data_IF_197178010995
#
_entry.id   IF_197178010995
#
_cell.length_a   1.000
_cell.length_b   1.000
_cell.length_c   1.000
_cell.angle_alpha   90.00
_cell.angle_beta   90.00
_cell.angle_gamma   90.00
#
_symmetry.space_group_name_H-M   'P 1'
#
loop_
_entity.id
_entity.type
_entity.pdbx_description
1 polymer ?
2 non-polymer ?
3 non-polymer ?
4 water ?
#
# COMPACT_ATOMS: atom_id res chain seq x y z
N UNK A 49 -1.23 10.60 -17.58
CA UNK A 49 -1.54 11.98 -17.94
C UNK A 49 -2.73 12.54 -17.16
N UNK A 50 -2.78 13.87 -17.04
CA UNK A 50 -3.84 14.54 -16.30
C UNK A 50 -5.11 14.59 -17.15
N UNK A 51 -6.24 14.23 -16.55
CA UNK A 51 -7.55 14.38 -17.17
C UNK A 51 -8.48 15.11 -16.22
N UNK A 52 -9.56 15.69 -16.78
CA UNK A 52 -10.53 16.37 -15.92
C UNK A 52 -11.17 15.41 -14.92
N UNK A 53 -11.29 14.12 -15.27
CA UNK A 53 -11.81 13.16 -14.30
C UNK A 53 -10.87 13.01 -13.11
N UNK A 54 -9.56 12.88 -13.37
CA UNK A 54 -8.62 12.76 -12.27
C UNK A 54 -8.55 14.06 -11.47
N UNK A 55 -8.65 15.22 -12.15
CA UNK A 55 -8.56 16.50 -11.45
C UNK A 55 -9.76 16.74 -10.54
N UNK A 56 -10.96 16.44 -11.03
CA UNK A 56 -12.15 16.51 -10.18
C UNK A 56 -12.01 15.53 -9.01
N UNK A 57 -11.58 14.30 -9.31
CA UNK A 57 -11.42 13.28 -8.29
C UNK A 57 -10.54 13.78 -7.14
N UNK A 58 -9.31 14.18 -7.46
CA UNK A 58 -8.41 14.62 -6.40
C UNK A 58 -8.94 15.85 -5.67
N UNK A 59 -9.68 16.72 -6.35
CA UNK A 59 -10.25 17.87 -5.67
C UNK A 59 -11.32 17.42 -4.68
N UNK A 60 -12.26 16.59 -5.14
CA UNK A 60 -13.30 16.08 -4.27
C UNK A 60 -12.71 15.24 -3.15
N UNK A 61 -11.80 14.33 -3.51
CA UNK A 61 -11.13 13.51 -2.51
C UNK A 61 -10.54 14.38 -1.42
N UNK A 62 -9.72 15.37 -1.81
CA UNK A 62 -9.07 16.22 -0.81
C UNK A 62 -10.07 16.90 0.10
N UNK A 63 -11.16 17.42 -0.45
CA UNK A 63 -12.18 18.07 0.36
C UNK A 63 -12.76 17.11 1.39
N UNK A 64 -12.90 15.83 1.03
CA UNK A 64 -13.41 14.85 1.98
C UNK A 64 -12.35 14.51 3.02
N UNK A 65 -11.09 14.34 2.58
CA UNK A 65 -10.01 13.95 3.50
C UNK A 65 -9.72 15.08 4.49
N UNK A 66 -9.92 16.34 4.08
CA UNK A 66 -9.63 17.47 4.93
C UNK A 66 -10.88 17.95 5.67
N UNK A 67 -11.93 17.14 5.65
CA UNK A 67 -13.17 17.41 6.38
C UNK A 67 -13.78 18.77 6.02
N UNK A 68 -13.49 19.25 4.80
CA UNK A 68 -14.20 20.41 4.28
C UNK A 68 -15.61 20.01 3.84
N UNK A 69 -15.76 18.82 3.28
CA UNK A 69 -17.06 18.21 3.02
C UNK A 69 -17.28 17.15 4.09
N UNK A 70 -18.12 17.49 5.07
CA UNK A 70 -18.35 16.65 6.23
C UNK A 70 -19.17 15.41 5.84
N UNK A 71 -19.09 14.34 6.63
CA UNK A 71 -19.87 13.13 6.34
C UNK A 71 -21.36 13.44 6.28
N UNK A 72 -22.03 12.94 5.25
CA UNK A 72 -23.44 13.18 5.04
C UNK A 72 -23.74 14.27 4.05
N UNK A 73 -22.78 15.13 3.76
CA UNK A 73 -22.93 16.19 2.78
C UNK A 73 -23.31 15.57 1.44
N UNK A 74 -24.45 15.94 0.86
CA UNK A 74 -24.80 15.39 -0.45
C UNK A 74 -23.87 15.93 -1.54
N UNK A 75 -23.77 15.14 -2.61
CA UNK A 75 -22.99 15.49 -3.79
C UNK A 75 -23.93 15.40 -4.98
N UNK A 76 -24.15 16.51 -5.65
CA UNK A 76 -25.14 16.61 -6.71
C UNK A 76 -24.42 16.62 -8.05
N UNK A 77 -24.62 15.56 -8.83
CA UNK A 77 -23.95 15.45 -10.11
C UNK A 77 -24.32 16.62 -11.02
N UNK A 78 -25.58 17.05 -10.97
CA UNK A 78 -25.99 18.22 -11.75
C UNK A 78 -25.25 19.46 -11.27
N UNK A 79 -25.19 19.66 -9.95
CA UNK A 79 -24.52 20.84 -9.40
C UNK A 79 -23.01 20.77 -9.60
N UNK A 80 -22.43 19.56 -9.55
CA UNK A 80 -21.00 19.41 -9.80
C UNK A 80 -20.67 19.67 -11.26
N UNK A 81 -21.49 19.15 -12.18
CA UNK A 81 -21.27 19.38 -13.61
C UNK A 81 -21.30 20.87 -13.92
N UNK A 82 -22.22 21.62 -13.31
CA UNK A 82 -22.27 23.06 -13.54
C UNK A 82 -21.04 23.75 -12.96
N UNK A 83 -20.60 23.33 -11.77
CA UNK A 83 -19.46 23.97 -11.12
C UNK A 83 -18.20 23.88 -11.97
N UNK A 84 -17.87 22.66 -12.41
CA UNK A 84 -16.60 22.43 -13.10
C UNK A 84 -16.62 22.88 -14.55
N UNK A 85 -17.80 23.02 -15.14
CA UNK A 85 -17.91 23.46 -16.52
C UNK A 85 -17.53 22.43 -17.55
N UNK A 86 -17.49 21.15 -17.17
CA UNK A 86 -17.15 20.09 -18.11
C UNK A 86 -18.39 19.20 -18.16
N UNK A 87 -18.33 18.11 -18.92
CA UNK A 87 -19.47 17.23 -19.08
C UNK A 87 -19.87 16.59 -17.75
N UNK A 88 -20.99 15.88 -17.77
CA UNK A 88 -21.38 15.06 -16.64
C UNK A 88 -20.59 13.76 -16.58
N UNK A 89 -19.88 13.42 -17.67
CA UNK A 89 -19.14 12.17 -17.72
C UNK A 89 -17.98 12.16 -16.73
N UNK A 90 -17.06 13.13 -16.71
CA UNK A 90 -15.94 13.04 -15.76
C UNK A 90 -16.37 13.12 -14.31
N UNK A 91 -17.53 13.72 -14.03
CA UNK A 91 -18.04 13.75 -12.66
C UNK A 91 -18.42 12.35 -12.21
N UNK A 92 -19.13 11.61 -13.06
CA UNK A 92 -19.50 10.24 -12.72
C UNK A 92 -18.28 9.36 -12.48
N UNK A 93 -17.26 9.49 -13.33
CA UNK A 93 -16.06 8.68 -13.18
C UNK A 93 -15.39 8.95 -11.84
N UNK A 94 -15.36 10.22 -11.41
CA UNK A 94 -14.72 10.55 -10.15
C UNK A 94 -15.52 10.03 -8.96
N UNK A 95 -16.84 10.17 -9.00
CA UNK A 95 -17.66 9.67 -7.90
C UNK A 95 -17.54 8.16 -7.77
N UNK A 96 -17.45 7.45 -8.89
CA UNK A 96 -17.27 6.00 -8.84
C UNK A 96 -16.00 5.64 -8.09
N UNK A 97 -14.88 6.29 -8.45
CA UNK A 97 -13.61 5.99 -7.79
C UNK A 97 -13.68 6.30 -6.30
N UNK A 98 -14.25 7.47 -5.96
CA UNK A 98 -14.40 7.84 -4.56
C UNK A 98 -15.22 6.81 -3.78
N UNK A 99 -16.23 6.22 -4.41
CA UNK A 99 -17.00 5.18 -3.74
C UNK A 99 -16.13 3.97 -3.43
N UNK A 100 -15.29 3.56 -4.40
CA UNK A 100 -14.36 2.47 -4.18
C UNK A 100 -13.35 2.79 -3.08
N UNK A 101 -13.03 4.07 -2.90
CA UNK A 101 -12.19 4.48 -1.77
C UNK A 101 -12.94 4.44 -0.45
N UNK A 102 -14.24 4.11 -0.47
CA UNK A 102 -15.12 4.16 0.70
C UNK A 102 -15.25 5.58 1.25
N UNK A 103 -14.99 6.59 0.39
CA UNK A 103 -15.10 7.99 0.80
C UNK A 103 -16.51 8.54 0.61
N UNK A 104 -17.27 8.00 -0.33
CA UNK A 104 -18.66 8.42 -0.56
C UNK A 104 -19.56 7.20 -0.54
N UNK A 105 -20.83 7.44 -0.24
CA UNK A 105 -21.85 6.40 -0.20
C UNK A 105 -22.84 6.62 -1.33
N UNK A 106 -23.07 5.58 -2.12
CA UNK A 106 -24.03 5.63 -3.22
C UNK A 106 -25.30 4.95 -2.72
N UNK A 107 -26.16 5.73 -2.06
CA UNK A 107 -27.47 5.23 -1.65
C UNK A 107 -28.34 5.15 -2.90
N UNK A 108 -28.71 3.95 -3.36
CA UNK A 108 -29.22 3.81 -4.74
C UNK A 108 -30.36 4.75 -5.13
N UNK A 109 -31.42 4.80 -4.34
CA UNK A 109 -32.55 5.69 -4.60
C UNK A 109 -32.55 6.80 -3.56
N UNK A 110 -31.55 7.68 -3.64
CA UNK A 110 -31.47 8.85 -2.78
C UNK A 110 -30.45 9.83 -3.35
N UNK A 111 -29.25 9.35 -3.61
CA UNK A 111 -28.18 10.16 -4.16
C UNK A 111 -26.83 9.74 -3.59
N UNK A 112 -25.77 10.46 -3.96
CA UNK A 112 -24.46 10.22 -3.39
C UNK A 112 -24.21 11.19 -2.26
N UNK A 113 -23.60 10.70 -1.19
CA UNK A 113 -23.23 11.53 -0.05
C UNK A 113 -21.82 11.16 0.38
N UNK A 114 -21.20 12.05 1.14
CA UNK A 114 -19.90 11.75 1.73
C UNK A 114 -20.07 10.69 2.81
N UNK A 115 -19.24 9.66 2.76
CA UNK A 115 -19.40 8.53 3.66
C UNK A 115 -18.83 8.86 5.04
N UNK A 116 -19.26 8.08 6.03
CA UNK A 116 -18.70 8.19 7.37
C UNK A 116 -17.38 7.43 7.47
N UNK A 117 -16.59 7.80 8.48
CA UNK A 117 -15.26 7.23 8.71
C UNK A 117 -15.43 5.80 9.22
N UNK A 118 -15.01 4.78 8.47
CA UNK A 118 -15.17 3.40 8.92
C UNK A 118 -14.25 3.10 10.10
N UNK A 119 -14.85 2.67 11.21
CA UNK A 119 -14.07 2.45 12.43
C UNK A 119 -13.30 1.13 12.38
N UNK A 120 -13.86 0.10 11.73
CA UNK A 120 -13.24 -1.23 11.77
C UNK A 120 -11.88 -1.27 11.07
N UNK A 121 -11.66 -0.43 10.05
CA UNK A 121 -10.42 -0.45 9.30
C UNK A 121 -9.32 0.38 9.93
N UNK A 122 -9.64 1.23 10.91
CA UNK A 122 -8.62 2.12 11.50
C UNK A 122 -7.45 1.35 12.11
N UNK A 123 -7.66 0.33 12.96
CA UNK A 123 -6.49 -0.32 13.58
C UNK A 123 -5.52 -0.92 12.57
N UNK A 124 -6.03 -1.59 11.54
CA UNK A 124 -5.17 -2.13 10.48
C UNK A 124 -4.38 -1.02 9.79
N UNK A 125 -4.99 0.15 9.60
CA UNK A 125 -4.27 1.26 8.99
C UNK A 125 -3.13 1.76 9.88
N UNK A 126 -3.31 1.72 11.20
CA UNK A 126 -2.25 2.17 12.10
C UNK A 126 -1.09 1.18 12.07
N UNK A 127 -1.40 -0.12 12.08
CA UNK A 127 -0.35 -1.12 12.04
C UNK A 127 0.48 -0.99 10.77
N UNK A 128 -0.20 -0.92 9.61
CA UNK A 128 0.50 -0.73 8.35
C UNK A 128 1.38 0.51 8.40
N UNK A 129 0.84 1.61 8.92
CA UNK A 129 1.63 2.83 9.04
C UNK A 129 2.77 2.66 10.05
N UNK A 130 2.49 2.05 11.20
CA UNK A 130 3.57 1.78 12.15
C UNK A 130 4.66 0.95 11.51
N UNK A 131 4.29 -0.02 10.67
CA UNK A 131 5.31 -0.87 10.06
C UNK A 131 6.10 -0.11 9.00
N UNK A 132 5.40 0.55 8.07
CA UNK A 132 6.10 1.25 6.99
C UNK A 132 6.88 2.45 7.51
N UNK A 133 6.24 3.26 8.35
CA UNK A 133 6.95 4.42 8.90
C UNK A 133 7.95 3.98 9.95
N UNK A 134 7.73 2.84 10.61
CA UNK A 134 8.78 2.28 11.44
C UNK A 134 10.01 1.98 10.62
N UNK A 135 9.82 1.51 9.38
CA UNK A 135 10.94 1.23 8.49
C UNK A 135 11.64 2.51 8.08
N UNK A 136 10.91 3.47 7.51
CA UNK A 136 11.51 4.74 7.11
C UNK A 136 12.22 5.43 8.28
N UNK A 137 11.73 5.25 9.50
CA UNK A 137 12.43 5.82 10.66
C UNK A 137 13.75 5.11 10.92
N UNK A 138 13.74 3.77 10.88
CA UNK A 138 14.97 2.99 11.03
C UNK A 138 16.04 3.46 10.06
N UNK A 139 15.66 3.55 8.78
CA UNK A 139 16.63 3.86 7.74
C UNK A 139 17.08 5.32 7.81
N UNK A 140 16.16 6.23 8.12
CA UNK A 140 16.52 7.64 8.24
C UNK A 140 17.60 7.85 9.30
N UNK A 141 17.50 7.15 10.42
CA UNK A 141 18.55 7.24 11.44
C UNK A 141 19.89 6.80 10.87
N UNK A 142 19.89 5.71 10.12
CA UNK A 142 21.12 5.17 9.56
C UNK A 142 21.73 6.11 8.51
N UNK A 143 20.88 6.77 7.71
CA UNK A 143 21.33 7.64 6.64
C UNK A 143 21.40 9.09 7.06
N UNK A 144 21.55 9.35 8.35
CA UNK A 144 21.36 10.69 8.90
C UNK A 144 22.60 11.55 8.69
N UNK A 145 22.51 12.50 7.76
CA UNK A 145 23.47 13.58 7.68
C UNK A 145 22.95 14.76 8.48
N UNK A 146 23.85 15.70 8.78
CA UNK A 146 23.46 16.88 9.55
C UNK A 146 22.54 17.80 8.73
N UNK A 147 22.79 17.91 7.43
CA UNK A 147 21.93 18.73 6.58
C UNK A 147 20.53 18.16 6.51
N UNK A 148 20.38 16.86 6.68
CA UNK A 148 19.05 16.26 6.77
C UNK A 148 18.35 16.69 8.07
N UNK A 149 19.08 16.63 9.19
CA UNK A 149 18.51 17.05 10.47
C UNK A 149 18.10 18.52 10.42
N UNK A 150 18.87 19.34 9.73
CA UNK A 150 18.47 20.73 9.54
C UNK A 150 17.11 20.81 8.86
N UNK A 151 16.93 20.02 7.79
CA UNK A 151 15.64 20.00 7.09
C UNK A 151 14.50 19.61 8.02
N UNK A 152 14.74 18.64 8.92
CA UNK A 152 13.72 18.27 9.90
C UNK A 152 13.48 19.40 10.90
N UNK A 153 14.56 19.97 11.43
CA UNK A 153 14.45 21.07 12.39
C UNK A 153 13.70 22.24 11.77
N UNK A 154 14.01 22.57 10.51
CA UNK A 154 13.28 23.62 9.82
C UNK A 154 11.78 23.33 9.79
N UNK A 155 11.40 22.07 9.59
CA UNK A 155 9.98 21.72 9.57
C UNK A 155 9.35 21.69 10.96
N UNK A 156 10.13 21.36 11.99
CA UNK A 156 9.61 21.41 13.34
C UNK A 156 9.35 22.85 13.75
N UNK A 157 10.30 23.74 13.47
CA UNK A 157 10.10 25.16 13.73
C UNK A 157 8.87 25.67 12.97
N UNK A 158 8.65 25.20 11.75
CA UNK A 158 7.46 25.64 11.01
C UNK A 158 6.19 25.13 11.65
N UNK A 159 6.19 23.90 12.17
CA UNK A 159 5.04 23.39 12.89
C UNK A 159 4.79 24.20 14.15
N UNK A 160 5.86 24.43 14.93
CA UNK A 160 5.75 25.24 16.14
C UNK A 160 5.09 26.59 15.85
N UNK A 161 5.41 27.19 14.70
CA UNK A 161 4.80 28.46 14.34
C UNK A 161 3.30 28.32 14.14
N UNK A 162 2.86 27.28 13.42
CA UNK A 162 1.43 27.11 13.22
C UNK A 162 0.71 26.77 14.51
N UNK A 163 1.38 26.05 15.42
CA UNK A 163 0.79 25.80 16.74
C UNK A 163 0.65 27.10 17.53
N UNK A 164 1.73 27.90 17.60
CA UNK A 164 1.66 29.20 18.27
C UNK A 164 0.54 30.06 17.71
N UNK A 165 0.35 30.05 16.39
CA UNK A 165 -0.66 30.89 15.77
C UNK A 165 -2.01 30.18 15.64
N UNK A 166 -2.17 29.07 16.35
CA UNK A 166 -3.38 28.27 16.36
C UNK A 166 -3.96 28.10 14.95
N UNK A 167 -3.09 27.72 14.01
CA UNK A 167 -3.45 27.43 12.64
C UNK A 167 -3.28 25.93 12.39
N UNK A 168 -4.29 25.11 12.69
CA UNK A 168 -4.09 23.65 12.64
C UNK A 168 -4.09 23.05 11.24
N UNK A 169 -4.59 23.76 10.24
CA UNK A 169 -4.58 23.28 8.87
C UNK A 169 -3.16 23.17 8.36
N UNK A 170 -2.49 24.31 8.22
CA UNK A 170 -1.05 24.31 7.93
C UNK A 170 -0.25 23.43 8.87
N UNK A 171 -0.68 23.30 10.13
CA UNK A 171 0.00 22.37 11.03
C UNK A 171 -0.09 20.94 10.52
N UNK A 172 -1.27 20.55 10.02
CA UNK A 172 -1.41 19.19 9.52
C UNK A 172 -0.58 18.99 8.26
N UNK A 173 -0.52 20.01 7.38
CA UNK A 173 0.22 19.87 6.14
C UNK A 173 1.72 19.79 6.41
N UNK A 174 2.20 20.56 7.39
CA UNK A 174 3.62 20.46 7.75
C UNK A 174 3.91 19.15 8.46
N UNK A 175 2.90 18.58 9.13
CA UNK A 175 3.03 17.24 9.66
C UNK A 175 3.35 16.24 8.56
N UNK A 176 2.56 16.25 7.48
CA UNK A 176 2.81 15.37 6.35
C UNK A 176 4.21 15.59 5.78
N UNK A 177 4.62 16.86 5.64
CA UNK A 177 5.95 17.16 5.09
C UNK A 177 7.05 16.62 6.00
N UNK A 178 6.83 16.65 7.31
CA UNK A 178 7.82 16.10 8.25
C UNK A 178 8.04 14.61 8.00
N UNK A 179 6.94 13.86 7.83
CA UNK A 179 7.04 12.43 7.58
C UNK A 179 7.56 12.15 6.17
N UNK A 180 7.14 12.95 5.19
CA UNK A 180 7.65 12.77 3.83
C UNK A 180 9.16 12.93 3.80
N UNK A 181 9.70 13.83 4.62
CA UNK A 181 11.14 14.03 4.66
C UNK A 181 11.84 12.89 5.38
N UNK A 182 11.19 12.26 6.37
CA UNK A 182 11.77 11.04 6.94
C UNK A 182 11.95 10.00 5.84
N UNK A 183 10.95 9.87 4.96
CA UNK A 183 11.02 8.89 3.89
C UNK A 183 12.11 9.25 2.88
N UNK A 184 12.32 10.54 2.62
CA UNK A 184 13.40 10.92 1.72
C UNK A 184 14.76 10.59 2.33
N UNK A 185 14.91 10.79 3.63
CA UNK A 185 16.18 10.48 4.29
C UNK A 185 16.45 8.98 4.27
N UNK A 186 15.40 8.18 4.43
CA UNK A 186 15.55 6.73 4.44
C UNK A 186 15.89 6.18 3.06
N UNK A 187 15.69 6.96 2.01
CA UNK A 187 15.98 6.51 0.67
C UNK A 187 14.81 5.94 -0.10
N UNK A 188 13.62 5.92 0.50
CA UNK A 188 12.43 5.41 -0.16
C UNK A 188 11.30 6.44 0.02
N UNK A 189 11.37 7.55 -0.73
CA UNK A 189 10.29 8.54 -0.66
C UNK A 189 8.98 8.02 -1.22
N UNK A 190 9.01 6.99 -2.06
CA UNK A 190 7.78 6.38 -2.54
C UNK A 190 7.00 5.69 -1.47
N UNK A 191 7.65 5.27 -0.39
CA UNK A 191 6.94 4.68 0.74
C UNK A 191 5.92 5.68 1.29
N UNK A 192 6.27 6.96 1.27
CA UNK A 192 5.33 7.99 1.70
C UNK A 192 4.14 8.09 0.75
N UNK A 193 4.41 8.15 -0.56
CA UNK A 193 3.32 8.16 -1.51
C UNK A 193 2.46 6.91 -1.38
N UNK A 194 3.07 5.81 -0.96
CA UNK A 194 2.34 4.55 -0.83
C UNK A 194 1.32 4.62 0.30
N UNK A 195 1.59 5.41 1.34
CA UNK A 195 0.75 5.46 2.53
C UNK A 195 -0.43 6.41 2.38
N UNK A 196 -0.37 7.32 1.41
CA UNK A 196 -1.42 8.33 1.23
C UNK A 196 -2.83 7.73 1.22
N UNK A 197 -3.13 6.64 0.50
CA UNK A 197 -4.47 6.06 0.62
C UNK A 197 -4.69 5.36 1.94
N UNK A 198 -3.63 4.81 2.56
CA UNK A 198 -3.80 4.09 3.82
C UNK A 198 -4.25 5.03 4.92
N UNK A 199 -3.64 6.20 5.03
CA UNK A 199 -3.91 7.10 6.14
C UNK A 199 -5.05 8.08 5.85
N UNK A 200 -5.90 7.78 4.88
CA UNK A 200 -7.01 8.68 4.55
C UNK A 200 -7.96 8.84 5.73
N UNK A 201 -8.40 7.73 6.32
CA UNK A 201 -9.39 7.83 7.38
C UNK A 201 -8.76 8.37 8.67
N UNK A 202 -7.51 7.99 8.96
CA UNK A 202 -6.80 8.56 10.09
C UNK A 202 -6.70 10.08 9.96
N UNK A 203 -6.44 10.58 8.75
CA UNK A 203 -6.32 12.02 8.56
C UNK A 203 -7.63 12.73 8.83
N UNK A 204 -8.75 12.09 8.45
CA UNK A 204 -10.05 12.67 8.75
C UNK A 204 -10.27 12.76 10.25
N UNK A 205 -9.91 11.71 10.98
CA UNK A 205 -10.04 11.74 12.43
C UNK A 205 -9.09 12.77 13.05
N UNK A 206 -7.86 12.83 12.58
CA UNK A 206 -6.91 13.77 13.17
C UNK A 206 -7.27 15.22 12.89
N UNK A 207 -7.99 15.50 11.80
CA UNK A 207 -8.48 16.86 11.59
C UNK A 207 -9.35 17.34 12.75
N UNK A 208 -9.98 16.41 13.46
CA UNK A 208 -10.88 16.72 14.56
C UNK A 208 -10.18 16.72 15.91
N UNK A 209 -9.04 16.04 16.02
CA UNK A 209 -8.31 15.97 17.29
C UNK A 209 -7.30 17.10 17.46
N UNK A 210 -6.78 17.67 16.36
CA UNK A 210 -5.77 18.71 16.46
C UNK A 210 -6.26 19.96 17.20
N UNK A 211 -7.40 20.55 16.87
CA UNK A 211 -7.86 21.72 17.65
C UNK A 211 -8.00 21.47 19.14
N UNK A 212 -8.13 20.22 19.59
CA UNK A 212 -8.26 19.93 21.01
C UNK A 212 -7.06 20.48 21.76
N UNK A 213 -7.30 20.97 22.98
CA UNK A 213 -6.30 21.72 23.72
C UNK A 213 -5.07 20.85 23.99
N UNK A 214 -3.90 21.36 23.63
CA UNK A 214 -2.66 20.68 23.92
C UNK A 214 -2.22 19.63 22.93
N UNK A 215 -3.00 19.39 21.87
CA UNK A 215 -2.70 18.29 20.96
C UNK A 215 -1.53 18.61 20.03
N UNK A 216 -1.54 19.78 19.39
CA UNK A 216 -0.42 20.13 18.52
C UNK A 216 0.89 20.17 19.28
N UNK A 217 0.85 20.66 20.53
CA UNK A 217 2.04 20.68 21.36
C UNK A 217 2.52 19.27 21.67
N UNK A 218 1.58 18.33 21.88
CA UNK A 218 1.97 16.94 22.07
C UNK A 218 2.61 16.38 20.81
N UNK A 219 2.07 16.71 19.63
CA UNK A 219 2.66 16.25 18.38
C UNK A 219 4.09 16.76 18.25
N UNK A 220 4.31 18.05 18.56
CA UNK A 220 5.66 18.60 18.49
C UNK A 220 6.62 17.86 19.41
N UNK A 221 6.18 17.55 20.63
CA UNK A 221 7.01 16.75 21.53
C UNK A 221 7.35 15.41 20.91
N UNK A 222 6.37 14.75 20.30
CA UNK A 222 6.60 13.45 19.69
C UNK A 222 7.55 13.57 18.51
N UNK A 223 7.41 14.63 17.71
CA UNK A 223 8.32 14.86 16.59
C UNK A 223 9.76 15.10 17.07
N UNK A 224 9.92 15.85 18.17
CA UNK A 224 11.26 16.04 18.71
C UNK A 224 11.89 14.71 19.08
N UNK A 225 11.11 13.79 19.65
CA UNK A 225 11.64 12.48 19.98
C UNK A 225 12.13 11.74 18.74
N UNK A 226 11.35 11.82 17.66
CA UNK A 226 11.74 11.13 16.42
C UNK A 226 12.98 11.77 15.81
N UNK A 227 13.03 13.10 15.79
CA UNK A 227 14.21 13.77 15.26
C UNK A 227 15.46 13.44 16.07
N UNK A 228 15.36 13.54 17.40
CA UNK A 228 16.53 13.32 18.24
C UNK A 228 17.12 11.93 17.99
N UNK A 229 16.25 10.92 17.81
CA UNK A 229 16.73 9.57 17.55
C UNK A 229 17.39 9.47 16.18
N UNK A 230 16.78 10.09 15.16
CA UNK A 230 17.36 10.09 13.84
C UNK A 230 18.72 10.79 13.86
N UNK A 231 18.79 11.96 14.50
CA UNK A 231 20.06 12.66 14.61
C UNK A 231 21.12 11.80 15.29
N UNK A 232 20.72 11.05 16.32
CA UNK A 232 21.64 10.18 17.03
C UNK A 232 21.99 8.91 16.26
N UNK A 233 21.37 8.68 15.10
CA UNK A 233 21.56 7.45 14.34
C UNK A 233 21.21 6.21 15.16
N UNK A 234 20.27 6.35 16.10
CA UNK A 234 19.77 5.25 16.92
C UNK A 234 18.63 4.59 16.17
N UNK A 235 18.94 3.48 15.48
CA UNK A 235 17.94 2.84 14.60
C UNK A 235 16.78 2.29 15.42
N UNK A 236 17.05 1.72 16.60
CA UNK A 236 15.96 1.23 17.43
C UNK A 236 15.12 2.37 17.97
N UNK A 237 15.77 3.36 18.59
CA UNK A 237 15.04 4.49 19.17
C UNK A 237 14.22 5.22 18.12
N UNK A 238 14.69 5.29 16.88
CA UNK A 238 13.90 5.94 15.84
C UNK A 238 12.63 5.16 15.55
N UNK A 239 12.75 3.83 15.39
CA UNK A 239 11.58 3.02 15.07
C UNK A 239 10.53 3.11 16.16
N UNK A 240 10.94 3.02 17.44
CA UNK A 240 9.97 2.97 18.52
C UNK A 240 9.31 4.32 18.76
N UNK A 241 10.07 5.42 18.65
CA UNK A 241 9.48 6.75 18.77
C UNK A 241 8.47 7.00 17.66
N UNK A 242 8.75 6.53 16.45
CA UNK A 242 7.81 6.68 15.35
C UNK A 242 6.57 5.82 15.58
N UNK A 243 6.76 4.56 15.99
CA UNK A 243 5.62 3.69 16.26
C UNK A 243 4.77 4.20 17.41
N UNK A 244 5.39 4.82 18.42
CA UNK A 244 4.63 5.39 19.53
C UNK A 244 3.77 6.55 19.05
N UNK A 245 4.41 7.58 18.51
CA UNK A 245 3.76 8.73 17.89
C UNK A 245 2.52 8.35 17.07
N UNK A 246 2.62 7.28 16.29
CA UNK A 246 1.53 6.88 15.41
C UNK A 246 0.38 6.20 16.13
N UNK A 247 0.62 5.65 17.34
CA UNK A 247 -0.42 5.00 18.12
C UNK A 247 -1.35 5.98 18.82
N UNK A 248 -0.98 7.25 18.90
CA UNK A 248 -1.80 8.25 19.58
C UNK A 248 -3.17 8.39 18.95
N UNK A 249 -3.32 8.00 17.68
CA UNK A 249 -4.60 8.16 17.00
C UNK A 249 -5.67 7.24 17.59
N UNK A 250 -5.26 6.11 18.17
CA UNK A 250 -6.25 5.10 18.57
C UNK A 250 -7.11 5.56 19.74
N UNK A 251 -6.57 6.06 20.86
CA UNK A 251 -7.47 6.54 21.91
C UNK A 251 -8.28 7.75 21.49
N UNK A 252 -7.72 8.62 20.64
CA UNK A 252 -8.45 9.81 20.19
C UNK A 252 -9.74 9.44 19.48
N UNK A 253 -9.72 8.41 18.63
CA UNK A 253 -10.90 8.05 17.86
C UNK A 253 -11.95 7.39 18.74
N UNK A 254 -11.52 6.61 19.74
CA UNK A 254 -12.45 6.09 20.73
C UNK A 254 -13.25 7.22 21.35
N UNK A 255 -12.57 8.33 21.68
CA UNK A 255 -13.25 9.48 22.27
C UNK A 255 -14.16 10.15 21.24
N UNK A 256 -13.65 10.39 20.03
CA UNK A 256 -14.44 11.08 19.00
C UNK A 256 -15.73 10.33 18.69
N UNK A 257 -15.68 9.00 18.64
CA UNK A 257 -16.87 8.21 18.34
C UNK A 257 -17.99 8.47 19.33
N UNK A 258 -17.67 8.54 20.63
CA UNK A 258 -18.68 8.93 21.60
C UNK A 258 -19.12 10.37 21.38
N UNK A 259 -18.15 11.29 21.26
CA UNK A 259 -18.44 12.71 21.12
C UNK A 259 -19.32 12.99 19.90
N UNK A 260 -18.81 12.69 18.71
CA UNK A 260 -19.49 13.01 17.45
C UNK A 260 -19.75 11.69 16.71
N UNK A 261 -20.77 10.93 17.13
CA UNK A 261 -20.99 9.62 16.51
C UNK A 261 -21.52 9.71 15.09
N UNK A 262 -21.97 10.89 14.65
CA UNK A 262 -22.48 11.05 13.30
C UNK A 262 -21.37 11.07 12.25
N UNK A 263 -20.10 11.10 12.68
CA UNK A 263 -18.96 11.10 11.76
C UNK A 263 -18.35 9.72 11.57
N UNK A 264 -18.82 8.71 12.31
CA UNK A 264 -18.23 7.38 12.28
C UNK A 264 -19.31 6.34 12.03
N UNK A 265 -18.91 5.23 11.42
CA UNK A 265 -19.83 4.15 11.11
C UNK A 265 -19.06 2.84 11.03
N UNK B 51 -18.73 -3.71 -13.00
CA UNK B 51 -18.91 -3.60 -14.44
C UNK B 51 -18.09 -4.64 -15.20
N UNK B 52 -18.52 -4.93 -16.44
CA UNK B 52 -17.74 -5.84 -17.29
C UNK B 52 -16.34 -5.30 -17.55
N UNK B 53 -16.17 -3.98 -17.48
CA UNK B 53 -14.83 -3.40 -17.59
C UNK B 53 -13.95 -3.84 -16.43
N UNK B 54 -14.49 -3.86 -15.21
CA UNK B 54 -13.73 -4.35 -14.07
C UNK B 54 -13.40 -5.82 -14.22
N UNK B 55 -14.32 -6.60 -14.81
CA UNK B 55 -14.07 -8.02 -15.01
C UNK B 55 -12.95 -8.24 -16.03
N UNK B 56 -12.97 -7.46 -17.12
CA UNK B 56 -11.89 -7.54 -18.11
C UNK B 56 -10.56 -7.13 -17.49
N UNK B 57 -10.56 -6.03 -16.72
CA UNK B 57 -9.33 -5.54 -16.10
C UNK B 57 -8.67 -6.59 -15.21
N UNK B 58 -9.47 -7.43 -14.55
CA UNK B 58 -8.89 -8.48 -13.72
C UNK B 58 -8.33 -9.61 -14.58
N UNK B 59 -9.04 -9.96 -15.66
CA UNK B 59 -8.58 -11.03 -16.53
C UNK B 59 -7.24 -10.67 -17.17
N UNK B 60 -7.15 -9.47 -17.76
CA UNK B 60 -5.91 -9.02 -18.38
C UNK B 60 -4.79 -8.89 -17.36
N UNK B 61 -5.06 -8.21 -16.24
CA UNK B 61 -4.07 -8.10 -15.17
C UNK B 61 -3.56 -9.46 -14.76
N UNK B 62 -4.46 -10.39 -14.44
CA UNK B 62 -4.05 -11.73 -14.03
C UNK B 62 -3.17 -12.38 -15.09
N UNK B 63 -3.56 -12.27 -16.36
CA UNK B 63 -2.75 -12.82 -17.43
C UNK B 63 -1.36 -12.19 -17.48
N UNK B 64 -1.26 -10.91 -17.16
CA UNK B 64 0.04 -10.24 -17.14
C UNK B 64 0.83 -10.62 -15.88
N UNK B 65 0.16 -10.64 -14.72
CA UNK B 65 0.87 -10.91 -13.47
C UNK B 65 1.43 -12.33 -13.44
N UNK B 66 0.75 -13.27 -14.10
CA UNK B 66 1.13 -14.67 -14.11
C UNK B 66 1.95 -15.03 -15.34
N UNK B 67 2.46 -14.02 -16.05
CA UNK B 67 3.33 -14.21 -17.20
C UNK B 67 2.73 -15.10 -18.28
N UNK B 68 1.39 -15.17 -18.34
CA UNK B 68 0.76 -15.82 -19.48
C UNK B 68 0.82 -14.95 -20.72
N UNK B 69 0.66 -13.64 -20.56
CA UNK B 69 0.86 -12.67 -21.63
C UNK B 69 2.24 -12.05 -21.39
N UNK B 70 3.23 -12.54 -22.13
CA UNK B 70 4.60 -12.15 -21.88
C UNK B 70 4.86 -10.70 -22.29
N UNK B 71 5.89 -10.07 -21.71
CA UNK B 71 6.21 -8.69 -22.09
C UNK B 71 6.48 -8.57 -23.59
N UNK B 72 5.91 -7.52 -24.18
CA UNK B 72 6.00 -7.27 -25.59
C UNK B 72 4.77 -7.64 -26.39
N UNK B 73 3.88 -8.46 -25.83
CA UNK B 73 2.64 -8.83 -26.51
C UNK B 73 1.83 -7.59 -26.87
N UNK B 74 1.58 -7.32 -28.14
CA UNK B 74 0.71 -6.20 -28.50
C UNK B 74 -0.74 -6.53 -28.16
N UNK B 75 -1.53 -5.48 -27.93
CA UNK B 75 -2.95 -5.64 -27.62
C UNK B 75 -3.79 -4.75 -28.53
N UNK B 76 -4.60 -5.37 -29.38
CA UNK B 76 -5.42 -4.69 -30.37
C UNK B 76 -6.88 -4.76 -29.91
N UNK B 77 -7.48 -3.59 -29.68
CA UNK B 77 -8.82 -3.51 -29.11
C UNK B 77 -9.87 -4.30 -29.91
N UNK B 78 -9.71 -4.39 -31.24
CA UNK B 78 -10.65 -5.16 -32.04
C UNK B 78 -10.66 -6.63 -31.63
N UNK B 79 -9.48 -7.22 -31.42
CA UNK B 79 -9.40 -8.63 -31.06
C UNK B 79 -9.96 -8.90 -29.66
N UNK B 80 -9.81 -7.95 -28.74
CA UNK B 80 -10.38 -8.10 -27.40
C UNK B 80 -11.90 -8.09 -27.43
N UNK B 81 -12.49 -7.18 -28.22
CA UNK B 81 -13.94 -7.13 -28.36
C UNK B 81 -14.49 -8.46 -28.88
N UNK B 82 -13.83 -9.04 -29.89
CA UNK B 82 -14.29 -10.32 -30.42
C UNK B 82 -14.06 -11.45 -29.42
N UNK B 83 -12.90 -11.45 -28.75
CA UNK B 83 -12.58 -12.52 -27.80
C UNK B 83 -13.57 -12.57 -26.64
N UNK B 84 -13.83 -11.41 -26.02
CA UNK B 84 -14.64 -11.36 -24.81
C UNK B 84 -16.14 -11.43 -25.09
N UNK B 85 -16.58 -11.06 -26.30
CA UNK B 85 -18.00 -11.03 -26.57
C UNK B 85 -18.72 -9.88 -25.92
N UNK B 86 -17.98 -8.84 -25.53
CA UNK B 86 -18.56 -7.68 -24.86
C UNK B 86 -18.34 -6.47 -25.77
N UNK B 87 -18.80 -5.29 -25.34
CA UNK B 87 -18.71 -4.07 -26.14
C UNK B 87 -17.25 -3.67 -26.39
N UNK B 88 -17.08 -2.71 -27.31
CA UNK B 88 -15.76 -2.14 -27.58
C UNK B 88 -15.39 -0.99 -26.63
N UNK B 89 -16.37 -0.39 -25.94
CA UNK B 89 -16.06 0.76 -25.08
C UNK B 89 -15.28 0.37 -23.83
N UNK B 90 -15.70 -0.59 -23.01
CA UNK B 90 -14.97 -0.85 -21.75
C UNK B 90 -13.54 -1.31 -21.93
N UNK B 91 -13.17 -1.76 -23.14
CA UNK B 91 -11.79 -2.20 -23.38
C UNK B 91 -10.82 -1.04 -23.16
N UNK B 92 -11.17 0.15 -23.66
CA UNK B 92 -10.31 1.31 -23.47
C UNK B 92 -10.11 1.63 -21.99
N UNK B 93 -11.19 1.57 -21.19
CA UNK B 93 -11.09 1.89 -19.77
C UNK B 93 -10.13 0.95 -19.05
N UNK B 94 -10.17 -0.35 -19.40
CA UNK B 94 -9.32 -1.34 -18.73
C UNK B 94 -7.84 -1.14 -19.08
N UNK B 95 -7.54 -0.87 -20.35
CA UNK B 95 -6.16 -0.65 -20.75
C UNK B 95 -5.56 0.58 -20.07
N UNK B 96 -6.35 1.65 -19.92
CA UNK B 96 -5.86 2.84 -19.21
C UNK B 96 -5.44 2.48 -17.79
N UNK B 97 -6.29 1.73 -17.08
CA UNK B 97 -5.97 1.35 -15.71
C UNK B 97 -4.70 0.52 -15.63
N UNK B 98 -4.55 -0.46 -16.54
CA UNK B 98 -3.33 -1.26 -16.58
C UNK B 98 -2.10 -0.37 -16.79
N UNK B 99 -2.25 0.68 -17.60
CA UNK B 99 -1.16 1.63 -17.78
C UNK B 99 -0.84 2.36 -16.49
N UNK B 100 -1.87 2.76 -15.74
CA UNK B 100 -1.64 3.38 -14.44
C UNK B 100 -0.88 2.45 -13.51
N UNK B 101 -1.09 1.14 -13.66
CA UNK B 101 -0.33 0.13 -12.93
C UNK B 101 1.08 -0.08 -13.47
N UNK B 102 1.45 0.61 -14.56
CA UNK B 102 2.71 0.40 -15.26
C UNK B 102 2.85 -1.01 -15.83
N UNK B 103 1.73 -1.70 -16.04
CA UNK B 103 1.74 -3.06 -16.59
C UNK B 103 1.70 -3.10 -18.11
N UNK B 104 1.17 -2.06 -18.76
CA UNK B 104 1.14 -2.02 -20.21
C UNK B 104 1.75 -0.70 -20.68
N UNK B 105 2.25 -0.71 -21.91
CA UNK B 105 2.88 0.46 -22.52
C UNK B 105 1.99 0.94 -23.66
N UNK B 106 1.61 2.21 -23.61
CA UNK B 106 0.83 2.83 -24.67
C UNK B 106 1.82 3.66 -25.50
N UNK B 107 2.48 3.00 -26.45
CA UNK B 107 3.40 3.67 -27.37
C UNK B 107 2.64 4.45 -28.44
N UNK B 108 2.66 5.79 -28.39
CA UNK B 108 1.71 6.58 -29.22
C UNK B 108 1.70 6.26 -30.70
N UNK B 109 2.86 6.15 -31.34
CA UNK B 109 2.95 5.80 -32.75
C UNK B 109 3.41 4.35 -32.87
N UNK B 110 2.52 3.44 -32.45
CA UNK B 110 2.74 2.00 -32.56
C UNK B 110 1.51 1.23 -32.08
N UNK B 111 1.15 1.41 -30.83
CA UNK B 111 0.03 0.69 -30.24
C UNK B 111 0.29 0.41 -28.77
N UNK B 112 -0.60 -0.36 -28.17
CA UNK B 112 -0.45 -0.77 -26.78
C UNK B 112 0.20 -2.16 -26.71
N UNK B 113 1.11 -2.33 -25.76
CA UNK B 113 1.79 -3.59 -25.56
C UNK B 113 1.87 -3.90 -24.07
N UNK B 114 2.13 -5.18 -23.77
CA UNK B 114 2.41 -5.56 -22.40
C UNK B 114 3.79 -5.04 -22.03
N UNK B 115 3.88 -4.38 -20.87
CA UNK B 115 5.12 -3.72 -20.50
C UNK B 115 6.14 -4.72 -19.97
N UNK B 116 7.39 -4.27 -19.96
CA UNK B 116 8.48 -5.01 -19.35
C UNK B 116 8.46 -4.77 -17.85
N UNK B 117 9.10 -5.67 -17.11
CA UNK B 117 9.16 -5.58 -15.65
C UNK B 117 10.06 -4.43 -15.25
N UNK B 118 9.55 -3.36 -14.64
CA UNK B 118 10.41 -2.24 -14.24
C UNK B 118 11.30 -2.64 -13.08
N UNK B 119 12.61 -2.54 -13.28
CA UNK B 119 13.56 -3.00 -12.27
C UNK B 119 13.74 -1.97 -11.15
N UNK B 120 13.64 -0.68 -11.47
CA UNK B 120 13.91 0.35 -10.47
C UNK B 120 12.92 0.29 -9.32
N UNK B 121 11.71 -0.20 -9.57
CA UNK B 121 10.68 -0.26 -8.55
C UNK B 121 10.75 -1.51 -7.67
N UNK B 122 11.52 -2.51 -8.07
CA UNK B 122 11.60 -3.74 -7.28
C UNK B 122 12.14 -3.51 -5.86
N UNK B 123 13.27 -2.81 -5.66
CA UNK B 123 13.81 -2.71 -4.29
C UNK B 123 12.85 -2.06 -3.30
N UNK B 124 12.19 -0.97 -3.70
CA UNK B 124 11.19 -0.36 -2.83
C UNK B 124 10.06 -1.33 -2.53
N UNK B 125 9.67 -2.14 -3.52
CA UNK B 125 8.64 -3.15 -3.26
C UNK B 125 9.14 -4.19 -2.26
N UNK B 126 10.43 -4.50 -2.29
CA UNK B 126 10.97 -5.46 -1.34
C UNK B 126 10.97 -4.88 0.07
N UNK B 127 11.35 -3.61 0.22
CA UNK B 127 11.32 -2.97 1.53
C UNK B 127 9.89 -2.91 2.07
N UNK B 128 8.94 -2.46 1.25
CA UNK B 128 7.57 -2.43 1.69
C UNK B 128 7.12 -3.82 2.10
N UNK B 129 7.46 -4.82 1.30
CA UNK B 129 7.06 -6.19 1.62
C UNK B 129 7.76 -6.68 2.89
N UNK B 130 9.06 -6.41 3.03
CA UNK B 130 9.77 -6.78 4.25
C UNK B 130 9.14 -6.16 5.49
N UNK B 131 8.70 -4.89 5.39
CA UNK B 131 8.16 -4.23 6.57
C UNK B 131 6.80 -4.79 6.96
N UNK B 132 5.88 -4.89 5.98
CA UNK B 132 4.53 -5.37 6.27
C UNK B 132 4.55 -6.86 6.63
N UNK B 133 5.24 -7.68 5.83
CA UNK B 133 5.33 -9.11 6.10
C UNK B 133 6.24 -9.41 7.29
N UNK B 134 7.20 -8.53 7.57
CA UNK B 134 7.90 -8.64 8.85
C UNK B 134 6.96 -8.46 10.02
N UNK B 135 5.97 -7.57 9.86
CA UNK B 135 5.00 -7.33 10.92
C UNK B 135 4.12 -8.54 11.16
N UNK B 136 3.45 -9.03 10.10
CA UNK B 136 2.65 -10.24 10.22
C UNK B 136 3.47 -11.42 10.76
N UNK B 137 4.76 -11.48 10.42
CA UNK B 137 5.60 -12.56 10.93
C UNK B 137 5.81 -12.43 12.44
N UNK B 138 6.10 -11.21 12.92
CA UNK B 138 6.19 -10.97 14.35
C UNK B 138 4.91 -11.42 15.05
N UNK B 139 3.77 -10.95 14.54
CA UNK B 139 2.50 -11.19 15.23
C UNK B 139 2.07 -12.65 15.13
N UNK B 140 2.30 -13.28 13.98
CA UNK B 140 1.97 -14.70 13.84
C UNK B 140 2.75 -15.53 14.85
N UNK B 141 4.03 -15.22 15.06
CA UNK B 141 4.80 -15.93 16.08
C UNK B 141 4.19 -15.72 17.46
N UNK B 142 3.78 -14.48 17.77
CA UNK B 142 3.22 -14.20 19.08
C UNK B 142 1.89 -14.91 19.27
N UNK B 143 1.08 -14.99 18.22
CA UNK B 143 -0.25 -15.59 18.26
C UNK B 143 -0.25 -17.04 17.81
N UNK B 144 0.88 -17.72 17.93
CA UNK B 144 1.06 -19.04 17.32
C UNK B 144 0.40 -20.10 18.18
N UNK B 145 -0.73 -20.62 17.72
CA UNK B 145 -1.33 -21.83 18.27
C UNK B 145 -0.84 -23.06 17.50
N UNK B 146 -1.10 -24.23 18.07
CA UNK B 146 -0.69 -25.46 17.40
C UNK B 146 -1.52 -25.71 16.14
N UNK B 147 -2.82 -25.41 16.18
CA UNK B 147 -3.66 -25.58 15.01
C UNK B 147 -3.28 -24.62 13.90
N UNK B 148 -2.71 -23.48 14.25
CA UNK B 148 -2.22 -22.56 13.23
C UNK B 148 -1.04 -23.17 12.49
N UNK B 149 -0.10 -23.76 13.23
CA UNK B 149 1.06 -24.40 12.60
C UNK B 149 0.61 -25.51 11.66
N UNK B 150 -0.48 -26.22 12.01
CA UNK B 150 -1.04 -27.21 11.12
C UNK B 150 -1.39 -26.62 9.76
N UNK B 151 -2.02 -25.43 9.75
CA UNK B 151 -2.31 -24.78 8.48
C UNK B 151 -1.05 -24.49 7.69
N UNK B 152 0.01 -24.04 8.37
CA UNK B 152 1.28 -23.79 7.69
C UNK B 152 1.90 -25.08 7.20
N UNK B 153 1.92 -26.11 8.06
CA UNK B 153 2.48 -27.41 7.69
C UNK B 153 1.77 -28.02 6.49
N UNK B 154 0.43 -27.97 6.46
CA UNK B 154 -0.30 -28.46 5.31
C UNK B 154 0.15 -27.76 4.03
N UNK B 155 0.43 -26.47 4.11
CA UNK B 155 0.84 -25.71 2.92
C UNK B 155 2.29 -25.98 2.54
N UNK B 156 3.15 -26.27 3.51
CA UNK B 156 4.53 -26.64 3.19
C UNK B 156 4.58 -28.02 2.56
N UNK B 157 3.85 -28.99 3.15
CA UNK B 157 3.74 -30.31 2.53
C UNK B 157 3.17 -30.20 1.13
N UNK B 158 2.21 -29.32 0.93
CA UNK B 158 1.64 -29.12 -0.40
C UNK B 158 2.68 -28.53 -1.34
N UNK B 159 3.53 -27.63 -0.82
CA UNK B 159 4.60 -27.08 -1.64
C UNK B 159 5.61 -28.14 -2.02
N UNK B 160 6.05 -28.93 -1.03
CA UNK B 160 6.95 -30.05 -1.29
C UNK B 160 6.38 -30.98 -2.35
N UNK B 161 5.07 -31.20 -2.32
CA UNK B 161 4.43 -32.06 -3.31
C UNK B 161 4.52 -31.46 -4.71
N UNK B 162 4.23 -30.16 -4.84
CA UNK B 162 4.33 -29.52 -6.16
C UNK B 162 5.77 -29.38 -6.63
N UNK B 163 6.71 -29.17 -5.71
CA UNK B 163 8.12 -29.13 -6.11
C UNK B 163 8.57 -30.47 -6.62
N UNK B 164 8.22 -31.54 -5.91
CA UNK B 164 8.57 -32.91 -6.30
C UNK B 164 8.15 -33.19 -7.74
N UNK B 165 6.98 -32.69 -8.17
CA UNK B 165 6.45 -32.98 -9.49
C UNK B 165 6.82 -31.94 -10.54
N UNK B 166 7.81 -31.08 -10.26
CA UNK B 166 8.20 -30.02 -11.18
C UNK B 166 6.98 -29.32 -11.79
N UNK B 167 6.05 -28.94 -10.91
CA UNK B 167 4.87 -28.16 -11.27
C UNK B 167 5.03 -26.79 -10.63
N UNK B 168 5.72 -25.85 -11.28
CA UNK B 168 6.09 -24.59 -10.59
C UNK B 168 4.94 -23.62 -10.45
N UNK B 169 3.86 -23.79 -11.21
CA UNK B 169 2.70 -22.93 -11.10
C UNK B 169 1.99 -23.08 -9.78
N UNK B 170 1.42 -24.26 -9.52
CA UNK B 170 0.85 -24.52 -8.19
C UNK B 170 1.78 -24.23 -7.03
N UNK B 171 3.09 -24.42 -7.21
CA UNK B 171 4.01 -24.03 -6.15
C UNK B 171 3.95 -22.53 -5.91
N UNK B 172 3.82 -21.75 -6.99
CA UNK B 172 3.72 -20.30 -6.86
C UNK B 172 2.45 -19.90 -6.12
N UNK B 173 1.33 -20.56 -6.42
CA UNK B 173 0.07 -20.21 -5.77
C UNK B 173 0.06 -20.63 -4.30
N UNK B 174 0.66 -21.79 -3.99
CA UNK B 174 0.77 -22.23 -2.61
C UNK B 174 1.79 -21.38 -1.85
N UNK B 175 2.77 -20.82 -2.54
CA UNK B 175 3.64 -19.83 -1.90
C UNK B 175 2.82 -18.70 -1.32
N UNK B 176 1.96 -18.11 -2.16
CA UNK B 176 1.09 -17.03 -1.71
C UNK B 176 0.18 -17.48 -0.58
N UNK B 177 -0.40 -18.68 -0.70
CA UNK B 177 -1.30 -19.17 0.34
C UNK B 177 -0.59 -19.28 1.68
N UNK B 178 0.69 -19.63 1.66
CA UNK B 178 1.48 -19.69 2.88
C UNK B 178 1.59 -18.31 3.53
N UNK B 179 1.87 -17.29 2.72
CA UNK B 179 2.02 -15.93 3.26
C UNK B 179 0.68 -15.37 3.73
N UNK B 180 -0.39 -15.62 2.97
CA UNK B 180 -1.71 -15.19 3.41
C UNK B 180 -2.09 -15.82 4.74
N UNK B 181 -1.65 -17.06 4.98
CA UNK B 181 -1.96 -17.68 6.27
C UNK B 181 -1.13 -17.08 7.39
N UNK B 182 0.09 -16.61 7.11
CA UNK B 182 0.85 -15.87 8.12
C UNK B 182 0.07 -14.64 8.56
N UNK B 183 -0.50 -13.91 7.59
CA UNK B 183 -1.23 -12.70 7.94
C UNK B 183 -2.51 -13.03 8.70
N UNK B 184 -3.17 -14.12 8.32
CA UNK B 184 -4.38 -14.54 9.03
C UNK B 184 -4.07 -14.94 10.46
N UNK B 185 -2.93 -15.60 10.69
CA UNK B 185 -2.54 -15.92 12.05
C UNK B 185 -2.21 -14.66 12.82
N UNK B 186 -1.58 -13.68 12.15
CA UNK B 186 -1.19 -12.44 12.80
C UNK B 186 -2.39 -11.61 13.23
N UNK B 187 -3.58 -11.89 12.70
CA UNK B 187 -4.77 -11.15 13.04
C UNK B 187 -5.11 -10.01 12.11
N UNK B 188 -4.30 -9.78 11.08
CA UNK B 188 -4.53 -8.72 10.11
C UNK B 188 -4.43 -9.29 8.70
N UNK B 189 -5.44 -10.05 8.26
CA UNK B 189 -5.42 -10.53 6.86
C UNK B 189 -5.53 -9.44 5.84
N UNK B 190 -6.02 -8.25 6.20
CA UNK B 190 -6.06 -7.16 5.24
C UNK B 190 -4.68 -6.69 4.83
N UNK B 191 -3.68 -6.89 5.69
CA UNK B 191 -2.31 -6.57 5.32
C UNK B 191 -1.90 -7.35 4.08
N UNK B 192 -2.36 -8.61 3.98
CA UNK B 192 -2.07 -9.39 2.78
C UNK B 192 -2.78 -8.83 1.56
N UNK B 193 -4.07 -8.50 1.69
CA UNK B 193 -4.77 -7.89 0.57
C UNK B 193 -4.14 -6.55 0.18
N UNK B 194 -3.55 -5.86 1.16
CA UNK B 194 -2.94 -4.58 0.86
C UNK B 194 -1.71 -4.73 -0.04
N UNK B 195 -1.03 -5.87 0.05
CA UNK B 195 0.23 -6.06 -0.66
C UNK B 195 0.07 -6.49 -2.12
N UNK B 196 -1.09 -7.02 -2.51
CA UNK B 196 -1.25 -7.55 -3.86
C UNK B 196 -0.79 -6.59 -4.96
N UNK B 197 -1.13 -5.30 -4.95
CA UNK B 197 -0.57 -4.42 -5.98
C UNK B 197 0.92 -4.19 -5.82
N UNK B 198 1.44 -4.25 -4.60
CA UNK B 198 2.86 -3.98 -4.36
C UNK B 198 3.71 -5.06 -5.00
N UNK B 199 3.35 -6.33 -4.78
CA UNK B 199 4.17 -7.45 -5.23
C UNK B 199 3.81 -7.92 -6.64
N UNK B 200 3.18 -7.07 -7.46
CA UNK B 200 2.83 -7.48 -8.82
C UNK B 200 4.08 -7.81 -9.63
N UNK B 201 5.07 -6.91 -9.63
CA UNK B 201 6.25 -7.12 -10.46
C UNK B 201 7.13 -8.22 -9.88
N UNK B 202 7.23 -8.29 -8.55
CA UNK B 202 7.96 -9.40 -7.94
C UNK B 202 7.34 -10.73 -8.34
N UNK B 203 6.00 -10.80 -8.36
CA UNK B 203 5.33 -12.03 -8.72
C UNK B 203 5.60 -12.43 -10.16
N UNK B 204 5.73 -11.45 -11.07
CA UNK B 204 6.11 -11.78 -12.44
C UNK B 204 7.52 -12.39 -12.48
N UNK B 205 8.47 -11.82 -11.74
CA UNK B 205 9.81 -12.38 -11.71
C UNK B 205 9.80 -13.76 -11.09
N UNK B 206 8.96 -13.96 -10.07
CA UNK B 206 8.86 -15.28 -9.44
C UNK B 206 8.31 -16.32 -10.40
N UNK B 207 7.46 -15.91 -11.35
CA UNK B 207 7.02 -16.83 -12.39
C UNK B 207 8.19 -17.34 -13.23
N UNK B 208 9.28 -16.57 -13.30
CA UNK B 208 10.43 -16.97 -14.10
C UNK B 208 11.48 -17.72 -13.28
N UNK B 209 11.55 -17.49 -11.98
CA UNK B 209 12.57 -18.16 -11.18
C UNK B 209 12.11 -19.50 -10.61
N UNK B 210 10.80 -19.72 -10.44
CA UNK B 210 10.36 -20.99 -9.86
C UNK B 210 10.72 -22.19 -10.72
N UNK B 211 10.40 -22.23 -12.02
CA UNK B 211 10.78 -23.40 -12.83
C UNK B 211 12.28 -23.69 -12.87
N UNK B 212 13.14 -22.71 -12.60
CA UNK B 212 14.58 -22.97 -12.61
C UNK B 212 14.92 -23.98 -11.53
N UNK B 213 15.81 -24.92 -11.86
CA UNK B 213 16.08 -26.06 -11.01
C UNK B 213 16.70 -25.63 -9.69
N UNK B 214 16.14 -26.13 -8.59
CA UNK B 214 16.65 -25.88 -7.26
C UNK B 214 16.11 -24.65 -6.58
N UNK B 215 15.27 -23.87 -7.27
CA UNK B 215 14.73 -22.67 -6.66
C UNK B 215 13.62 -23.01 -5.67
N UNK B 216 12.70 -23.88 -6.07
CA UNK B 216 11.63 -24.30 -5.17
C UNK B 216 12.17 -24.91 -3.90
N UNK B 217 13.30 -25.62 -3.98
CA UNK B 217 13.90 -26.16 -2.77
C UNK B 217 14.38 -25.04 -1.86
N UNK B 218 14.93 -23.96 -2.43
CA UNK B 218 15.36 -22.83 -1.62
C UNK B 218 14.18 -22.17 -0.91
N UNK B 219 13.06 -22.02 -1.62
CA UNK B 219 11.85 -21.48 -1.00
C UNK B 219 11.42 -22.37 0.16
N UNK B 220 11.42 -23.69 -0.06
CA UNK B 220 11.03 -24.61 1.00
C UNK B 220 11.92 -24.45 2.23
N UNK B 221 13.24 -24.31 2.02
CA UNK B 221 14.12 -24.09 3.17
C UNK B 221 13.72 -22.84 3.92
N UNK B 222 13.47 -21.76 3.17
CA UNK B 222 13.15 -20.48 3.79
C UNK B 222 11.83 -20.53 4.52
N UNK B 223 10.83 -21.21 3.94
CA UNK B 223 9.54 -21.35 4.61
C UNK B 223 9.66 -22.16 5.89
N UNK B 224 10.45 -23.23 5.87
CA UNK B 224 10.67 -23.99 7.09
C UNK B 224 11.29 -23.11 8.17
N UNK B 225 12.22 -22.23 7.77
CA UNK B 225 12.81 -21.30 8.72
C UNK B 225 11.74 -20.40 9.34
N UNK B 226 10.82 -19.90 8.52
CA UNK B 226 9.77 -19.01 9.01
C UNK B 226 8.79 -19.77 9.89
N UNK B 227 8.39 -20.97 9.47
CA UNK B 227 7.48 -21.78 10.27
C UNK B 227 8.10 -22.15 11.61
N UNK B 228 9.35 -22.62 11.60
CA UNK B 228 10.00 -23.03 12.83
C UNK B 228 10.05 -21.88 13.85
N UNK B 229 10.28 -20.64 13.38
CA UNK B 229 10.33 -19.51 14.30
C UNK B 229 8.96 -19.18 14.87
N UNK B 230 7.92 -19.18 14.03
CA UNK B 230 6.57 -18.91 14.50
C UNK B 230 6.14 -19.95 15.53
N UNK B 231 6.37 -21.23 15.21
CA UNK B 231 6.05 -22.30 16.14
C UNK B 231 6.78 -22.12 17.46
N UNK B 232 8.02 -21.64 17.40
CA UNK B 232 8.80 -21.36 18.60
C UNK B 232 8.36 -20.09 19.30
N UNK B 233 7.42 -19.34 18.71
CA UNK B 233 6.99 -18.04 19.23
C UNK B 233 8.16 -17.07 19.32
N UNK B 234 9.17 -17.27 18.50
CA UNK B 234 10.34 -16.39 18.49
C UNK B 234 10.01 -15.22 17.57
N UNK B 235 9.59 -14.10 18.16
CA UNK B 235 9.13 -12.98 17.36
C UNK B 235 10.29 -12.37 16.57
N UNK B 236 11.48 -12.30 17.16
CA UNK B 236 12.62 -11.77 16.43
C UNK B 236 12.99 -12.71 15.29
N UNK B 237 13.21 -14.00 15.60
CA UNK B 237 13.59 -14.96 14.57
C UNK B 237 12.57 -15.01 13.44
N UNK B 238 11.29 -14.83 13.76
CA UNK B 238 10.26 -14.84 12.72
C UNK B 238 10.42 -13.65 11.78
N UNK B 239 10.63 -12.46 12.34
CA UNK B 239 10.78 -11.27 11.50
C UNK B 239 11.98 -11.42 10.59
N UNK B 240 13.11 -11.88 11.13
CA UNK B 240 14.33 -11.95 10.35
C UNK B 240 14.28 -13.06 9.31
N UNK B 241 13.70 -14.21 9.65
CA UNK B 241 13.52 -15.26 8.65
C UNK B 241 12.64 -14.78 7.51
N UNK B 242 11.59 -14.02 7.83
CA UNK B 242 10.72 -13.49 6.79
C UNK B 242 11.44 -12.44 5.96
N UNK B 243 12.13 -11.50 6.63
CA UNK B 243 12.84 -10.45 5.91
C UNK B 243 13.94 -11.02 5.03
N UNK B 244 14.61 -12.08 5.46
CA UNK B 244 15.62 -12.71 4.63
C UNK B 244 15.00 -13.31 3.38
N UNK B 245 14.09 -14.27 3.58
CA UNK B 245 13.31 -14.89 2.52
C UNK B 245 12.83 -13.91 1.45
N UNK B 246 12.37 -12.73 1.86
CA UNK B 246 11.79 -11.79 0.90
C UNK B 246 12.84 -11.06 0.08
N UNK B 247 14.07 -10.98 0.56
CA UNK B 247 15.13 -10.31 -0.17
C UNK B 247 15.71 -11.17 -1.30
N UNK B 248 15.39 -12.46 -1.32
CA UNK B 248 15.94 -13.37 -2.33
C UNK B 248 15.57 -12.97 -3.76
N UNK B 249 14.51 -12.20 -3.94
CA UNK B 249 14.14 -11.79 -5.29
C UNK B 249 15.17 -10.86 -5.90
N UNK B 250 15.93 -10.15 -5.05
CA UNK B 250 16.81 -9.11 -5.56
C UNK B 250 17.97 -9.67 -6.38
N UNK B 251 18.74 -10.67 -5.89
CA UNK B 251 19.78 -11.25 -6.75
C UNK B 251 19.20 -11.96 -7.95
N UNK B 252 18.01 -12.56 -7.82
CA UNK B 252 17.39 -13.26 -8.94
C UNK B 252 17.19 -12.34 -10.12
N UNK B 253 16.77 -11.10 -9.86
CA UNK B 253 16.50 -10.18 -10.96
C UNK B 253 17.80 -9.71 -11.58
N UNK B 254 18.86 -9.55 -10.77
CA UNK B 254 20.17 -9.27 -11.33
C UNK B 254 20.54 -10.33 -12.36
N UNK B 255 20.32 -11.61 -12.02
CA UNK B 255 20.66 -12.70 -12.93
C UNK B 255 19.73 -12.73 -14.14
N UNK B 256 18.41 -12.63 -13.89
CA UNK B 256 17.44 -12.68 -14.99
C UNK B 256 17.70 -11.58 -16.00
N UNK B 257 18.12 -10.40 -15.54
CA UNK B 257 18.44 -9.32 -16.46
C UNK B 257 19.48 -9.76 -17.48
N UNK B 258 20.52 -10.46 -17.01
CA UNK B 258 21.50 -11.06 -17.92
C UNK B 258 20.88 -12.16 -18.77
N UNK B 259 20.19 -13.12 -18.13
CA UNK B 259 19.61 -14.25 -18.85
C UNK B 259 18.61 -13.80 -19.92
N UNK B 260 17.50 -13.18 -19.50
CA UNK B 260 16.40 -12.81 -20.39
C UNK B 260 16.19 -11.30 -20.33
N UNK B 261 17.05 -10.52 -21.01
CA UNK B 261 16.95 -9.05 -20.90
C UNK B 261 15.78 -8.44 -21.65
N UNK B 262 15.13 -9.19 -22.53
CA UNK B 262 14.01 -8.63 -23.27
C UNK B 262 12.77 -8.45 -22.42
N UNK B 263 12.77 -8.94 -21.18
CA UNK B 263 11.63 -8.86 -20.27
C UNK B 263 11.77 -7.74 -19.25
N UNK B 264 12.88 -7.01 -19.22
CA UNK B 264 13.13 -6.02 -18.19
C UNK B 264 13.45 -4.67 -18.82
N UNK B 265 13.14 -3.61 -18.09
CA UNK B 265 13.38 -2.25 -18.56
C UNK B 265 13.59 -1.30 -17.39
#
# INVERSE_FOLDING_TARGET
>A
MAHHHHHHMRGRSAQPALEKQKNVADTESGAATGVKARTLPSRVAGVQRVTTAKLIYHELQQQIIRMELLPGTPLNEKALTEKYGVSRTPVREALIRLAEDRLVDVFPQSGTFVARIPVDAIPEAVVIRQALEGETAERAAANSTAAAIEKLDELIHLQTFYARKDKPGPFHETDDAFHETIAEIAGYPGIWQHLKPVKMQIDRARRMTMPILGRMEQVLREHHAIRDAISARDVHAAREAMKHHLSAVLPDIDELRKSRPDYFA
>B
MAHHHHHHMRGRSAQPALEKQKNVADTESGAATGVKARTLPSRVAGVQRVTTAKLIYHELQQQIIRMELLPGTPLNEKALTEKYGVSRTPVREALIRLAEDRLVDVFPQSGTFVARIPVDAIPEAVVIRQALEGETAERAAANSTAAAIEKLDELIHLQTFYARKDKPGPFHETDDAFHETIAEIAGYPGIWQHLKPVKMQIDRARRMTMPILGRMEQVLREHHAIRDAISARDVHAAREAMKHHLSAVLPDIDELRKSRPDYFA
#
